data_IF_326916081317
#
_entry.id   IF_326916081317
#
_cell.length_a   1.000
_cell.length_b   1.000
_cell.length_c   1.000
_cell.angle_alpha   90.00
_cell.angle_beta   90.00
_cell.angle_gamma   90.00
#
_symmetry.space_group_name_H-M   'P 1'
#
loop_
_entity.id
_entity.type
_entity.pdbx_description
1 polymer ?
#
# COMPACT_ATOMS: atom_id res chain seq x y z
N UNK A 1 13.61 -16.37 22.12
CA UNK A 1 13.14 -15.26 22.47
C UNK A 1 11.98 -15.71 23.51
N UNK A 2 12.09 -14.62 24.73
CA UNK A 2 10.90 -15.07 25.78
C UNK A 2 9.44 -13.93 24.79
N UNK A 3 8.69 -14.60 24.91
CA UNK A 3 7.21 -13.76 24.71
C UNK A 3 6.87 -12.61 26.14
N UNK A 4 7.00 -11.08 25.22
CA UNK A 4 6.44 -10.29 25.82
C UNK A 4 4.95 -10.18 26.41
N UNK A 5 4.72 -10.53 27.26
CA UNK A 5 3.41 -9.35 27.45
C UNK A 5 3.44 -8.39 28.47
N UNK A 6 2.96 -7.50 27.34
CA UNK A 6 2.41 -6.40 28.35
C UNK A 6 1.39 -6.26 28.96
N UNK A 7 1.97 -5.73 30.33
CA UNK A 7 1.13 -5.02 31.35
C UNK A 7 1.17 -3.91 32.06
N UNK A 8 0.38 -3.67 33.06
CA UNK A 8 0.77 -2.31 33.84
C UNK A 8 2.60 -2.13 34.53
N UNK A 9 3.18 -3.47 34.30
CA UNK A 9 4.57 -3.13 34.81
C UNK A 9 5.54 -3.17 33.45
N UNK A 10 4.95 -2.91 32.44
CA UNK A 10 5.71 -2.89 31.33
C UNK A 10 6.49 -1.89 30.99
N UNK A 11 6.45 -0.96 31.88
CA UNK A 11 7.19 1.04 30.80
C UNK A 11 8.58 0.66 30.57
N UNK A 12 8.90 0.17 31.58
CA UNK A 12 10.65 0.02 31.62
C UNK A 12 10.76 -0.71 30.01
N UNK A 13 10.49 -1.42 29.97
CA UNK A 13 10.63 -2.49 28.69
C UNK A 13 10.39 -1.58 27.21
N UNK A 14 9.11 -0.81 27.39
CA UNK A 14 8.99 -0.02 26.70
C UNK A 14 9.36 0.82 26.25
N UNK A 15 10.20 1.49 26.51
CA UNK A 15 10.91 3.26 27.15
C UNK A 15 12.32 2.67 26.49
N UNK A 16 13.26 1.53 27.32
CA UNK A 16 14.29 0.69 26.64
C UNK A 16 13.97 0.64 25.27
N UNK A 17 13.38 -0.12 24.58
CA UNK A 17 13.06 -0.55 23.19
C UNK A 17 12.95 1.31 22.50
N UNK A 18 12.25 2.11 22.77
CA UNK A 18 12.26 3.58 22.45
C UNK A 18 13.28 3.92 22.55
N UNK A 19 14.23 4.14 23.18
CA UNK A 19 15.74 4.59 23.49
C UNK A 19 16.48 3.94 22.05
N UNK A 20 16.89 2.79 22.12
CA UNK A 20 17.49 1.56 21.37
C UNK A 20 17.48 1.54 20.44
N UNK A 21 15.74 1.64 19.22
CA UNK A 21 15.70 1.56 17.93
C UNK A 21 15.06 3.10 17.14
N UNK A 22 15.88 2.48 15.67
CA UNK A 22 15.47 3.78 15.19
C UNK A 22 13.86 3.54 14.39
N UNK A 23 12.91 4.21 14.98
CA UNK A 23 11.98 4.25 15.04
C UNK A 23 11.53 5.06 14.39
N UNK A 24 10.21 4.59 13.16
CA UNK A 24 9.20 5.47 12.29
C UNK A 24 8.48 6.25 12.85
N UNK A 25 8.08 7.27 12.20
CA UNK A 25 6.83 7.83 13.08
C UNK A 25 5.42 6.71 13.71
N UNK A 26 4.92 6.10 12.92
CA UNK A 26 4.02 5.37 13.56
C UNK A 26 4.25 4.29 14.39
N UNK A 27 5.33 3.96 14.64
CA UNK A 27 5.96 2.75 15.42
C UNK A 27 5.98 3.72 17.23
N UNK A 28 6.45 4.90 16.16
CA UNK A 28 6.81 5.50 17.94
C UNK A 28 5.06 6.21 18.68
N UNK A 29 4.85 6.46 17.64
CA UNK A 29 3.47 6.42 17.84
C UNK A 29 2.58 5.43 18.82
N UNK A 30 2.55 4.28 18.06
CA UNK A 30 1.91 3.34 18.56
C UNK A 30 2.60 2.93 19.88
N UNK A 31 4.07 2.74 20.22
CA UNK A 31 4.61 2.62 21.36
C UNK A 31 4.27 3.42 22.58
N UNK A 32 3.89 4.94 22.30
CA UNK A 32 3.28 5.91 23.20
C UNK A 32 2.60 5.28 23.90
N UNK A 33 1.14 5.06 22.57
CA UNK A 33 -0.37 4.28 23.24
C UNK A 33 -0.24 3.36 23.75
N UNK A 34 0.62 2.34 23.80
CA UNK A 34 1.12 1.37 25.25
C UNK A 34 1.83 1.64 26.29
N UNK A 35 2.43 2.93 26.23
CA UNK A 35 2.86 3.74 27.51
C UNK A 35 2.05 4.12 28.22
N UNK A 36 0.35 4.97 27.25
CA UNK A 36 -0.43 5.57 28.20
C UNK A 36 -0.92 4.63 28.55
N UNK A 37 -1.49 3.46 27.80
CA UNK A 37 -2.25 1.97 28.56
C UNK A 37 -1.26 1.83 29.83
N UNK A 38 -0.12 1.61 29.86
CA UNK A 38 0.67 1.44 30.93
C UNK A 38 0.40 1.98 31.78
N UNK A 39 0.87 3.50 32.25
CA UNK A 39 0.17 4.14 32.95
C UNK A 39 -1.22 4.61 33.58
N UNK A 40 -2.33 4.40 32.76
CA UNK A 40 -3.36 4.49 33.48
C UNK A 40 -4.23 3.05 33.73
N UNK A 41 -3.04 2.09 33.87
CA UNK A 41 -3.30 0.82 34.21
C UNK A 41 -4.43 0.23 33.31
N UNK A 42 -4.41 0.19 32.07
CA UNK A 42 -5.53 -0.03 31.31
C UNK A 42 -5.59 -1.20 30.70
N UNK A 43 -5.74 -2.58 31.40
CA UNK A 43 -5.52 -3.91 31.02
C UNK A 43 -5.75 -4.18 29.55
N UNK A 44 -7.01 -3.49 29.57
CA UNK A 44 -8.23 -4.31 28.22
C UNK A 44 -7.44 -3.38 26.53
N UNK A 45 -6.96 -2.08 26.92
CA UNK A 45 -5.95 -1.73 25.52
C UNK A 45 -4.52 -2.93 26.07
N UNK A 46 -3.75 -3.00 26.84
CA UNK A 46 -2.60 -3.77 26.91
C UNK A 46 -3.54 -5.55 26.35
N UNK A 47 -4.25 -6.29 26.61
CA UNK A 47 -4.82 -7.49 26.45
C UNK A 47 -4.84 -7.57 24.87
N UNK A 48 -5.63 -5.99 24.22
CA UNK A 48 -5.48 -5.93 22.49
C UNK A 48 -4.29 -5.71 22.19
N UNK A 49 -3.10 -4.98 22.70
CA UNK A 49 -1.87 -5.18 21.67
C UNK A 49 -1.44 -6.48 22.17
N UNK A 50 -1.51 -7.05 22.91
CA UNK A 50 -0.88 -8.02 23.25
C UNK A 50 -1.60 -9.46 21.90
N UNK A 51 -2.51 -9.26 21.81
CA UNK A 51 -3.11 -10.04 20.63
C UNK A 51 -2.86 -9.56 19.07
N UNK A 52 -1.84 -9.12 19.05
CA UNK A 52 -1.36 -8.59 17.54
C UNK A 52 0.26 -9.01 17.68
N UNK A 53 0.78 -9.87 18.36
CA UNK A 53 2.10 -10.61 18.41
C UNK A 53 2.87 -10.44 19.99
N UNK A 54 4.21 -11.42 20.01
CA UNK A 54 4.60 -11.45 21.11
C UNK A 54 6.12 -10.50 21.55
N UNK A 55 6.21 -10.03 20.96
CA UNK A 55 7.20 -8.74 20.89
C UNK A 55 6.77 -7.48 20.48
N UNK A 56 7.41 -6.30 20.92
CA UNK A 56 6.98 -4.94 20.33
C UNK A 56 6.57 -4.80 19.15
N UNK A 57 8.04 -5.66 18.55
CA UNK A 57 7.86 -5.14 16.65
C UNK A 57 6.68 -6.10 16.04
N UNK A 58 6.53 -7.07 16.47
CA UNK A 58 5.20 -7.52 15.52
C UNK A 58 3.43 -6.77 16.04
N UNK A 59 3.68 -6.50 17.86
CA UNK A 59 2.73 -5.47 17.94
C UNK A 59 2.25 -4.03 17.35
N UNK A 60 3.80 -3.60 17.23
CA UNK A 60 3.72 -2.20 16.37
C UNK A 60 3.20 -2.00 14.85
N UNK A 61 3.86 -3.23 14.24
CA UNK A 61 4.03 -3.52 12.55
C UNK A 61 2.01 -3.89 11.90
N UNK A 62 1.95 -5.07 13.17
CA UNK A 62 0.66 -6.05 12.73
C UNK A 62 -0.49 -4.68 13.48
N UNK A 63 -0.28 -3.97 14.47
CA UNK A 63 -1.17 -3.27 14.74
C UNK A 63 -1.59 -1.95 13.63
N UNK A 64 -0.63 -1.41 13.05
CA UNK A 64 -0.34 -0.31 11.87
C UNK A 64 -1.00 -0.97 10.93
N UNK A 65 -0.32 -2.24 10.30
CA UNK A 65 -1.35 -2.90 9.14
C UNK A 65 -2.65 -3.14 9.22
N UNK A 66 -3.39 -3.53 10.63
CA UNK A 66 -4.45 -3.45 10.70
C UNK A 66 -5.38 -2.65 10.87
N UNK A 67 -4.79 -1.27 11.45
CA UNK A 67 -5.81 0.05 11.39
C UNK A 67 -5.62 0.67 10.07
N UNK A 68 -4.55 0.46 9.27
CA UNK A 68 -4.12 0.86 7.49
C UNK A 68 -5.67 -0.05 6.96
N UNK A 69 -6.09 -1.50 7.32
CA UNK A 69 -6.63 -2.49 6.67
C UNK A 69 -7.76 -1.71 7.44
N UNK A 70 -8.19 -1.39 8.41
CA UNK A 70 -9.39 -0.60 8.46
C UNK A 70 -10.43 0.23 7.74
N UNK A 71 -9.15 1.54 7.22
CA UNK A 71 -9.57 2.51 6.77
C UNK A 71 -10.15 2.16 5.42
N UNK A 72 -9.70 1.21 4.58
CA UNK A 72 -10.20 0.15 3.36
C UNK A 72 -11.68 -1.09 3.95
N UNK A 73 -11.94 -0.57 5.14
CA UNK A 73 -13.03 -1.58 6.26
C UNK A 73 -13.13 -2.94 6.19
N UNK A 74 -11.71 -3.20 5.97
CA UNK A 74 -11.43 -4.74 6.78
C UNK A 74 -11.47 -4.89 7.98
N UNK A 75 -11.63 -6.08 8.33
CA UNK A 75 -11.93 -5.88 9.79
C UNK A 75 -11.41 -7.15 10.63
N UNK A 76 -11.20 -8.16 9.65
CA UNK A 76 -10.59 -9.57 9.94
C UNK A 76 -8.86 -9.50 10.63
N UNK A 77 -9.31 -9.74 11.58
CA UNK A 77 -7.44 -10.01 12.07
C UNK A 77 -7.07 -11.39 11.84
N UNK A 78 -6.45 -11.63 11.60
CA UNK A 78 -5.76 -12.92 11.33
C UNK A 78 -4.02 -12.77 11.24
N UNK A 79 -3.32 -14.39 11.05
CA UNK A 79 -1.96 -14.26 11.47
C UNK A 79 -1.21 -15.33 10.82
N UNK A 80 -0.08 -14.68 10.14
CA UNK A 80 0.49 -16.10 9.21
C UNK A 80 1.18 -17.15 10.51
N UNK A 81 1.74 -18.18 10.35
CA UNK A 81 2.76 -18.95 10.87
C UNK A 81 3.75 -18.71 11.92
N UNK A 82 4.26 -17.28 11.16
CA UNK A 82 5.05 -16.34 11.61
C UNK A 82 4.94 -15.15 12.62
N UNK A 83 4.03 -15.32 12.65
CA UNK A 83 2.74 -14.12 13.54
C UNK A 83 2.53 -12.83 12.84
N UNK A 84 2.92 -12.38 11.73
CA UNK A 84 2.71 -11.65 11.05
C UNK A 84 1.23 -10.80 10.48
N UNK A 85 0.74 -10.04 10.20
CA UNK A 85 -0.88 -9.58 10.45
C UNK A 85 -0.97 -10.11 8.69
N UNK A 86 -1.76 -11.00 8.01
CA UNK A 86 -2.29 -11.65 6.91
C UNK A 86 -3.08 -9.93 6.38
N UNK A 87 -2.03 -10.14 5.07
CA UNK A 87 -2.75 -9.32 4.00
C UNK A 87 -4.48 -9.21 3.72
N UNK A 88 -4.99 -8.00 4.09
CA UNK A 88 -6.56 -8.37 3.16
C UNK A 88 -6.35 -8.37 1.75
N UNK A 89 -7.42 -9.13 1.33
CA UNK A 89 -7.38 -9.11 -0.32
C UNK A 89 -8.68 -8.46 -0.43
N UNK A 90 -8.10 -7.02 -1.63
CA UNK A 90 -8.84 -6.16 -1.69
C UNK A 90 -10.25 -7.07 -2.61
N UNK A 91 -11.43 -6.68 -2.51
CA UNK A 91 -12.98 -7.24 -3.33
C UNK A 91 -13.19 -6.99 -4.67
N UNK A 92 -12.47 -6.28 -5.26
CA UNK A 92 -12.64 -5.54 -6.57
C UNK A 92 -11.39 -5.55 -6.79
N UNK A 93 -11.10 -5.88 -8.03
CA UNK A 93 -9.65 -5.79 -8.72
C UNK A 93 -9.60 -5.53 -10.19
N UNK A 94 -8.89 -4.62 -10.40
CA UNK A 94 -8.69 -4.54 -12.33
C UNK A 94 -7.46 -4.45 -12.79
N UNK A 95 -6.76 -4.83 -13.58
CA UNK A 95 -5.74 -4.61 -14.06
C UNK A 95 -5.74 -4.05 -15.38
N UNK A 96 -5.22 -2.71 -15.51
CA UNK A 96 -5.17 -2.36 -16.93
C UNK A 96 -4.01 -2.25 -17.62
N UNK A 97 -3.99 -3.07 -18.22
CA UNK A 97 -2.77 -3.05 -18.97
C UNK A 97 -2.73 -2.24 -20.71
N UNK A 98 -1.38 -0.94 -20.05
CA UNK A 98 -1.33 0.19 -21.25
C UNK A 98 -0.12 0.07 -21.86
N UNK A 99 0.07 -0.51 -23.38
CA UNK A 99 1.13 -0.65 -24.28
C UNK A 99 0.95 -1.61 -25.03
N UNK A 100 2.27 -2.73 -25.19
CA UNK A 100 1.68 -3.67 -26.16
C UNK A 100 1.66 -5.07 -25.15
N UNK A 101 0.67 -6.25 -24.85
CA UNK A 101 0.00 -7.04 -23.97
C UNK A 101 1.03 -7.94 -24.10
N UNK A 102 1.05 -8.13 -26.06
CA UNK A 102 1.80 -9.64 -26.39
C UNK A 102 3.51 -9.65 -25.83
N UNK A 103 4.35 -8.61 -25.12
CA UNK A 103 5.16 -8.59 -24.65
C UNK A 103 5.60 -8.02 -22.91
N UNK A 104 5.76 -9.33 -22.49
CA UNK A 104 5.79 -8.73 -20.97
C UNK A 104 7.22 -6.97 -20.69
N UNK A 105 7.71 -7.00 -21.47
CA UNK A 105 8.60 -5.86 -21.31
C UNK A 105 8.20 -4.68 -22.14
N UNK A 106 7.14 -4.68 -22.61
CA UNK A 106 6.28 -3.20 -23.55
C UNK A 106 5.18 -3.28 -23.29
N UNK A 107 4.75 -3.24 -21.79
CA UNK A 107 3.50 -2.70 -21.55
C UNK A 107 3.56 -2.30 -20.00
N UNK A 108 2.77 -1.17 -19.71
CA UNK A 108 2.73 -1.30 -18.03
C UNK A 108 1.27 -1.60 -17.86
N UNK A 109 1.16 -1.88 -16.25
CA UNK A 109 -0.58 -1.88 -15.65
C UNK A 109 -0.62 -1.36 -14.62
N UNK A 110 -2.28 -1.05 -14.70
CA UNK A 110 -2.58 0.03 -13.53
C UNK A 110 -3.25 -0.64 -13.10
N UNK A 111 -2.65 -0.89 -11.57
CA UNK A 111 -3.84 -1.99 -10.79
C UNK A 111 -4.62 -1.26 -9.88
N UNK A 112 -5.88 -1.52 -10.00
CA UNK A 112 -7.16 -1.02 -8.86
C UNK A 112 -7.45 -1.89 -8.43
N UNK A 113 -7.60 -1.40 -6.98
CA UNK A 113 -8.23 -2.40 -5.86
C UNK A 113 -9.35 -1.52 -5.11
N UNK A 114 -10.32 -1.86 -4.74
CA UNK A 114 -11.28 -1.45 -3.64
C UNK A 114 -11.80 -2.25 -2.47
N UNK A 115 -11.68 -1.75 -1.31
CA UNK A 115 -12.22 -2.15 0.04
C UNK A 115 -13.24 -3.18 0.19
N UNK A 116 -13.36 -3.60 1.50
CA UNK A 116 -14.69 -3.68 1.67
C UNK A 116 -15.68 -2.89 1.67
N UNK A 117 -15.35 -1.33 2.07
CA UNK A 117 -15.85 -0.24 1.55
C UNK A 117 -15.99 0.21 0.05
N UNK A 118 -16.56 1.38 0.00
CA UNK A 118 -16.21 2.18 -1.61
C UNK A 118 -14.95 2.77 -1.62
N UNK A 119 -13.75 2.78 -0.86
CA UNK A 119 -12.76 3.05 -0.71
C UNK A 119 -11.81 2.32 -2.23
N UNK A 120 -11.54 2.95 -3.01
CA UNK A 120 -10.77 2.60 -4.26
C UNK A 120 -8.94 3.15 -3.80
N UNK A 121 -8.14 2.32 -4.39
CA UNK A 121 -6.86 2.70 -4.60
C UNK A 121 -6.43 2.33 -5.71
N UNK A 122 -4.84 2.57 -6.43
CA UNK A 122 -4.43 2.61 -7.41
C UNK A 122 -2.61 2.21 -7.14
N UNK A 123 -1.98 1.54 -7.58
CA UNK A 123 -0.41 1.28 -7.96
C UNK A 123 0.07 1.26 -9.78
N UNK A 124 0.90 1.29 -9.32
CA UNK A 124 1.55 1.13 -11.21
C UNK A 124 2.63 0.00 -11.04
N UNK A 125 2.55 -0.70 -12.16
CA UNK A 125 4.17 -1.56 -12.86
C UNK A 125 4.15 -1.04 -13.78
N UNK A 126 4.98 -0.14 -14.02
CA UNK A 126 5.41 0.83 -15.27
C UNK A 126 6.61 0.53 -15.87
N UNK A 127 6.27 0.22 -17.24
CA UNK A 127 8.22 0.49 -18.06
C UNK A 127 8.26 0.57 -19.03
N UNK A 128 9.18 1.24 -19.38
CA UNK A 128 10.05 2.06 -20.50
C UNK A 128 10.82 1.12 -21.17
N UNK A 129 10.32 -0.19 -21.44
CA UNK A 129 11.43 -1.20 -22.47
C UNK A 129 12.20 -2.28 -21.74
N UNK A 130 13.43 -1.57 -20.80
CA UNK A 130 14.38 -2.41 -20.20
C UNK A 130 14.66 -1.58 -18.38
N UNK A 131 14.05 -0.63 -18.66
CA UNK A 131 13.67 -0.08 -17.10
C UNK A 131 12.97 0.16 -16.66
N UNK A 132 12.02 0.15 -15.48
CA UNK A 132 10.72 0.24 -15.03
C UNK A 132 10.51 0.13 -13.49
N UNK A 133 9.57 -0.21 -12.88
CA UNK A 133 9.14 -0.19 -11.72
C UNK A 133 7.93 -0.16 -11.05
N UNK A 134 7.32 -0.87 -10.12
CA UNK A 134 6.17 -1.43 -9.81
C UNK A 134 6.01 -1.85 -8.22
N UNK A 135 4.90 -1.76 -7.69
CA UNK A 135 4.20 -2.19 -6.94
C UNK A 135 2.64 -2.84 -7.16
N UNK A 136 2.69 -3.99 -6.19
CA UNK A 136 0.98 -4.13 -5.82
C UNK A 136 0.02 -3.70 -5.14
N UNK A 137 -1.17 -3.32 -5.60
CA UNK A 137 -2.15 -3.24 -4.65
C UNK A 137 -1.71 -3.39 -2.83
N UNK A 138 -2.02 -2.26 -2.00
CA UNK A 138 -1.58 -2.42 -0.83
C UNK A 138 -2.97 -1.89 0.17
N UNK A 139 -2.98 -1.88 1.48
CA UNK A 139 -3.62 -1.22 2.54
C UNK A 139 -2.90 0.24 2.48
N UNK A 140 -1.53 0.21 2.34
CA UNK A 140 -0.78 1.56 1.98
C UNK A 140 -0.81 2.64 1.52
N UNK A 141 -1.57 2.21 0.23
CA UNK A 141 -1.26 2.88 -0.73
C UNK A 141 -2.59 3.95 -0.45
N UNK A 142 -2.52 5.48 -1.21
CA UNK A 142 -3.68 6.42 -1.58
C UNK A 142 -4.66 5.80 -1.47
N UNK A 143 -5.20 7.04 -0.89
CA UNK A 143 -7.30 6.44 -0.97
C UNK A 143 -8.02 7.50 -2.09
N UNK A 144 -8.76 6.94 -2.52
CA UNK A 144 -10.11 7.82 -3.42
C UNK A 144 -11.16 7.02 -3.58
N UNK A 145 -12.43 7.85 -3.13
CA UNK A 145 -13.94 8.03 -3.22
C UNK A 145 -14.34 7.29 -3.94
N UNK A 146 -13.76 7.14 -5.66
CA UNK A 146 -14.50 6.23 -6.55
C UNK A 146 -13.81 5.54 -7.33
N UNK A 147 -13.70 4.23 -8.12
CA UNK A 147 -12.90 3.56 -9.04
C UNK A 147 -12.71 4.45 -9.86
N UNK A 148 -13.38 5.82 -10.30
CA UNK A 148 -13.04 7.07 -11.85
C UNK A 148 -11.99 7.47 -10.92
N UNK A 149 -12.28 8.09 -10.08
CA UNK A 149 -11.03 8.91 -9.09
C UNK A 149 -9.53 8.44 -9.31
N UNK A 150 -9.33 7.02 -8.43
CA UNK A 150 -8.66 6.04 -8.59
C UNK A 150 -8.03 6.02 -9.77
N UNK A 151 -8.62 5.68 -10.81
CA UNK A 151 -8.56 5.70 -12.76
C UNK A 151 -7.60 6.53 -13.24
N UNK A 152 -8.72 7.79 -12.50
CA UNK A 152 -8.10 9.40 -13.38
C UNK A 152 -6.95 9.51 -13.13
N UNK A 153 -5.95 9.49 -11.42
CA UNK A 153 -4.99 9.55 -10.81
C UNK A 153 -3.95 8.81 -11.18
N UNK A 154 -4.36 7.54 -11.15
CA UNK A 154 -2.93 6.52 -11.75
C UNK A 154 -2.85 6.65 -13.60
N UNK A 155 -3.64 6.99 -14.50
CA UNK A 155 -3.65 7.06 -15.30
C UNK A 155 -2.39 8.48 -15.67
N UNK A 156 -2.72 9.96 -15.34
CA UNK A 156 -1.82 10.85 -15.06
C UNK A 156 -1.07 10.25 -14.21
N UNK A 157 -0.62 9.49 -13.31
CA UNK A 157 0.76 9.27 -12.39
C UNK A 157 1.48 8.64 -13.69
N UNK A 158 1.25 7.57 -14.41
CA UNK A 158 1.88 7.02 -15.84
C UNK A 158 2.27 7.77 -16.83
N UNK A 159 1.18 8.90 -16.98
CA UNK A 159 1.68 9.66 -17.84
C UNK A 159 2.81 10.26 -17.92
N UNK A 160 2.55 11.22 -16.54
CA UNK A 160 3.68 12.05 -16.08
C UNK A 160 5.14 11.35 -15.83
N UNK A 161 4.92 9.95 -15.77
CA UNK A 161 6.37 9.28 -15.63
C UNK A 161 7.05 8.97 -17.20
N UNK A 162 5.86 8.79 -18.04
CA UNK A 162 6.52 8.16 -19.46
C UNK A 162 6.51 9.46 -20.66
N UNK A 163 6.15 10.44 -19.95
CA UNK A 163 6.16 12.19 -20.39
C UNK A 163 7.33 12.03 -19.99
N UNK A 164 7.96 12.22 -18.88
CA UNK A 164 9.42 12.85 -18.24
C UNK A 164 10.74 12.04 -19.22
N UNK A 165 10.73 10.87 -19.82
CA UNK A 165 11.82 10.08 -20.30
C UNK A 165 11.40 9.95 -21.74
N UNK A 166 10.67 11.06 -22.19
CA UNK A 166 10.20 11.59 -23.77
C UNK A 166 11.60 11.49 -24.51
N UNK A 167 12.50 11.31 -25.32
CA UNK A 167 13.82 11.94 -26.31
C UNK A 167 14.39 11.44 -25.20
N UNK A 168 14.50 10.81 -24.42
CA UNK A 168 15.64 10.15 -23.44
C UNK A 168 17.14 9.31 -24.18
N UNK A 169 18.16 9.94 -23.63
CA UNK A 169 19.79 9.30 -24.28
C UNK A 169 19.92 8.00 -24.40
N UNK A 170 19.64 6.95 -23.42
CA UNK A 170 19.41 6.22 -22.68
C UNK A 170 18.50 5.39 -23.61
N UNK A 171 18.21 4.54 -24.99
CA UNK A 171 17.70 4.14 -25.71
C UNK A 171 17.10 2.81 -25.59
N UNK A 172 18.16 2.05 -25.32
CA UNK A 172 18.47 0.69 -24.16
C UNK A 172 16.83 0.49 -23.63
N UNK A 173 16.98 1.64 -22.32
CA UNK A 173 16.66 1.40 -20.64
C UNK A 173 15.39 1.84 -21.43
N UNK A 174 14.86 3.10 -21.90
CA UNK A 174 14.20 4.27 -22.19
C UNK A 174 13.61 3.82 -23.58
N UNK A 175 13.08 3.00 -24.23
CA UNK A 175 12.72 2.83 -25.38
C UNK A 175 11.52 3.80 -25.36
N UNK A 176 11.82 4.10 -26.74
CA UNK A 176 11.28 5.51 -27.30
C UNK A 176 9.87 4.53 -28.14
N UNK A 177 9.38 3.43 -28.60
CA UNK A 177 8.73 2.89 -28.90
C UNK A 177 7.45 2.30 -27.34
N UNK A 178 8.19 1.79 -26.58
CA UNK A 178 7.43 1.85 -25.73
C UNK A 178 6.75 2.49 -25.16
N UNK A 179 7.52 3.76 -24.90
CA UNK A 179 6.73 4.91 -23.99
C UNK A 179 5.55 5.31 -25.13
N UNK A 180 6.14 6.01 -25.90
CA UNK A 180 4.61 6.41 -26.78
C UNK A 180 3.52 5.63 -27.13
N UNK A 181 3.60 3.99 -26.98
CA UNK A 181 2.95 3.10 -27.02
C UNK A 181 1.97 3.43 -26.20
N UNK A 182 2.77 3.29 -24.90
CA UNK A 182 2.15 3.48 -23.51
C UNK A 182 1.26 4.99 -23.09
N UNK A 183 1.43 6.08 -23.99
CA UNK A 183 1.26 7.29 -23.81
C UNK A 183 -0.37 7.38 -24.98
N UNK A 184 -0.07 6.52 -26.02
CA UNK A 184 -1.28 6.22 -26.85
C UNK A 184 -2.46 5.71 -25.96
N UNK A 185 -2.22 4.57 -25.69
CA UNK A 185 -2.77 3.69 -25.03
C UNK A 185 -3.50 4.14 -23.58
N UNK A 186 -2.57 5.05 -22.65
CA UNK A 186 -3.53 6.33 -22.39
C UNK A 186 -4.33 7.07 -22.41
N UNK A 187 -3.88 7.74 -23.35
CA UNK A 187 -5.19 8.88 -24.50
C UNK A 187 -6.20 8.11 -24.79
N UNK A 188 -6.37 6.87 -25.28
CA UNK A 188 -7.49 5.88 -25.74
C UNK A 188 -8.42 5.48 -24.17
N UNK A 189 -7.47 5.24 -23.13
CA UNK A 189 -7.93 4.74 -21.88
C UNK A 189 -8.81 6.12 -21.72
N UNK A 190 -8.40 7.26 -21.42
CA UNK A 190 -8.94 8.48 -21.05
C UNK A 190 -10.50 8.74 -21.42
N UNK A 191 -10.12 8.81 -23.53
CA UNK A 191 -10.87 9.03 -24.09
C UNK A 191 -12.72 7.98 -23.74
N UNK A 192 -12.14 6.82 -23.96
CA UNK A 192 -13.41 6.09 -23.50
C UNK A 192 -14.07 6.15 -21.89
N UNK A 193 -13.32 6.65 -21.50
CA UNK A 193 -13.57 6.47 -19.84
C UNK A 193 -15.00 8.56 -19.90
N UNK A 194 -14.36 8.91 -20.46
CA UNK A 194 -15.49 10.25 -20.63
C UNK A 194 -16.79 9.88 -21.69
N UNK A 195 -16.55 8.98 -23.03
CA UNK A 195 -17.91 8.04 -23.28
C UNK A 195 -18.91 7.48 -22.77
N UNK A 196 -18.35 6.88 -21.76
CA UNK A 196 -19.42 6.06 -20.53
C UNK A 196 -19.95 7.20 -19.78
N UNK A 197 -19.29 7.83 -19.43
CA UNK A 197 -20.27 8.87 -18.64
C UNK A 197 -20.96 9.81 -19.29
N UNK A 198 -21.06 8.95 -20.23
CA UNK A 198 -22.15 10.47 -21.20
C UNK A 198 -23.44 9.45 -21.51
N UNK A 199 -23.55 8.49 -21.18
CA UNK A 199 -24.21 7.61 -21.06
C UNK A 199 -25.42 7.35 -20.00
#
# INVERSE_FOLDING_TARGET
>A
MENLILSPQSQNVITDYINKSCLVPYEKHLLNEMLEAVEQNNQAKLDWFNSFGNDLRHMTMNVYAYRKGLEFGFTEIGFDKNGWFIQPKFLEREDIILGNPDRFSEHSILYLGRGQNPIWTYTLDYNYGMAGGGSRISVYDKQFNSRQEALTAGLNDLKAKMTAVIGHTDTTNFKQSVILLTLNAIKQAQINSVQLALF
#
